data_IF_888026254017
#
_entry.id   IF_888026254017
#
_cell.length_a   1.000
_cell.length_b   1.000
_cell.length_c   1.000
_cell.angle_alpha   90.00
_cell.angle_beta   90.00
_cell.angle_gamma   90.00
#
_symmetry.space_group_name_H-M   'P 1'
#
loop_
_entity.id
_entity.type
_entity.pdbx_description
1 polymer ?
#
# COMPACT_ATOMS: atom_id res chain seq x y z
N UNK A 1 5.50 25.20 22.86
CA UNK A 1 4.22 23.79 22.50
C UNK A 1 4.23 22.97 23.69
N UNK A 2 2.93 22.40 24.27
CA UNK A 2 2.49 22.10 25.78
C UNK A 2 3.23 20.45 25.21
N UNK A 3 4.17 19.97 26.59
CA UNK A 3 4.90 18.87 26.30
C UNK A 3 3.91 17.60 25.84
N UNK A 4 3.10 17.58 25.90
CA UNK A 4 1.98 16.62 25.39
C UNK A 4 1.84 16.93 23.65
N UNK A 5 1.82 17.80 23.07
CA UNK A 5 2.27 18.09 21.83
C UNK A 5 3.65 17.83 21.17
N UNK A 6 4.79 17.56 21.72
CA UNK A 6 5.83 16.89 21.22
C UNK A 6 5.86 15.56 21.10
N UNK A 7 4.73 14.89 21.84
CA UNK A 7 4.31 13.44 22.12
C UNK A 7 3.60 12.98 20.73
N UNK A 8 2.70 13.74 20.65
CA UNK A 8 1.47 13.17 20.03
C UNK A 8 1.73 13.74 18.43
N UNK A 9 1.93 14.69 18.01
CA UNK A 9 2.41 15.25 16.65
C UNK A 9 3.16 14.03 15.51
N UNK A 10 4.11 13.34 16.37
CA UNK A 10 4.54 12.40 15.50
C UNK A 10 3.59 11.19 15.17
N UNK A 11 3.02 11.14 15.96
CA UNK A 11 1.92 9.67 15.61
C UNK A 11 0.64 10.15 14.95
N UNK A 12 0.05 11.47 15.24
CA UNK A 12 -0.33 12.01 14.57
C UNK A 12 -0.05 12.74 12.71
N UNK A 13 1.05 12.59 12.48
CA UNK A 13 2.12 12.47 11.28
C UNK A 13 1.99 11.47 10.49
N UNK A 14 2.02 10.18 11.20
CA UNK A 14 2.19 9.11 10.81
C UNK A 14 0.64 8.37 10.46
N UNK A 15 -0.41 8.72 11.39
CA UNK A 15 -1.78 7.99 11.05
C UNK A 15 -2.25 8.78 9.52
N UNK A 16 -2.29 10.54 9.28
CA UNK A 16 -2.61 11.02 8.41
C UNK A 16 -1.80 10.94 7.43
N UNK A 17 -0.37 10.24 7.51
CA UNK A 17 0.02 9.96 6.03
C UNK A 17 0.18 8.46 5.61
N UNK A 18 -0.40 7.94 6.73
CA UNK A 18 -0.67 5.99 6.30
C UNK A 18 -2.08 6.28 5.23
N UNK A 19 -3.08 6.89 5.84
CA UNK A 19 -4.06 6.82 4.86
C UNK A 19 -4.26 6.89 3.40
N UNK A 20 -3.97 7.73 3.09
CA UNK A 20 -3.74 8.29 1.58
C UNK A 20 -3.21 6.95 1.13
N UNK A 21 -1.96 6.68 1.10
CA UNK A 21 -1.09 5.50 1.00
C UNK A 21 -1.74 4.07 0.86
N UNK A 22 -2.62 3.81 1.69
CA UNK A 22 -3.90 2.58 1.77
C UNK A 22 -4.83 2.84 0.40
N UNK A 23 -4.54 3.79 -0.07
CA UNK A 23 -5.70 4.53 -1.27
C UNK A 23 -5.27 4.51 -2.73
N UNK A 24 -3.80 4.66 -2.36
CA UNK A 24 -2.60 5.15 -3.73
C UNK A 24 -2.22 3.51 -4.20
N UNK A 25 -3.17 3.40 -4.78
CA UNK A 25 -2.72 2.63 -6.01
C UNK A 25 -2.03 3.34 -6.70
N UNK A 26 -0.44 3.53 -6.27
CA UNK A 26 0.59 4.36 -7.06
C UNK A 26 0.65 3.58 -8.31
N UNK A 27 0.88 4.34 -9.10
CA UNK A 27 0.73 3.85 -11.11
C UNK A 27 -0.54 3.34 -11.24
N UNK A 28 -1.09 4.79 -12.32
CA UNK A 28 -2.77 4.68 -12.94
C UNK A 28 -2.12 4.28 -13.96
N UNK A 29 -1.49 2.87 -13.99
CA UNK A 29 -2.26 2.03 -15.04
C UNK A 29 -3.24 1.62 -14.96
N UNK A 30 -4.59 1.62 -15.68
CA UNK A 30 -5.47 1.26 -15.84
C UNK A 30 -5.64 -0.16 -15.88
N UNK A 31 -6.39 -0.89 -14.89
CA UNK A 31 -6.59 -2.35 -14.62
C UNK A 31 -6.93 -3.15 -16.65
N UNK A 32 -7.13 -2.25 -17.06
CA UNK A 32 -7.28 -2.94 -18.77
C UNK A 32 -5.96 -2.86 -19.23
N UNK A 33 -5.11 -1.85 -19.48
CA UNK A 33 -3.64 -1.93 -19.74
C UNK A 33 -2.59 -3.07 -19.30
N UNK A 34 -3.31 -4.21 -18.04
CA UNK A 34 -2.34 -4.99 -17.63
C UNK A 34 -2.66 -6.13 -18.85
N UNK A 35 -3.81 -6.20 -19.14
CA UNK A 35 -4.60 -7.41 -19.91
C UNK A 35 -3.65 -7.66 -21.13
N UNK A 36 -2.96 -6.80 -21.61
CA UNK A 36 -2.37 -6.81 -23.58
C UNK A 36 -0.50 -7.15 -22.94
N UNK A 37 -0.45 -6.84 -21.49
CA UNK A 37 1.26 -6.63 -20.97
C UNK A 37 1.58 -8.34 -21.26
N UNK A 38 2.73 -8.95 -21.63
CA UNK A 38 3.23 -9.90 -21.34
C UNK A 38 3.48 -10.71 -20.11
N UNK A 39 3.39 -11.71 -19.45
CA UNK A 39 2.94 -12.62 -18.38
C UNK A 39 4.33 -11.68 -17.51
N UNK A 40 5.78 -11.61 -18.09
CA UNK A 40 6.74 -11.35 -17.57
C UNK A 40 6.72 -9.48 -17.37
N UNK A 41 6.23 -8.94 -18.19
CA UNK A 41 6.06 -7.46 -17.89
C UNK A 41 5.02 -7.53 -16.89
N UNK A 42 3.73 -7.90 -17.10
CA UNK A 42 3.34 -7.73 -16.11
C UNK A 42 3.58 -7.76 -14.38
N UNK A 43 4.60 -8.70 -14.56
CA UNK A 43 4.98 -9.37 -13.31
C UNK A 43 6.31 -8.17 -12.92
N UNK A 44 7.01 -7.64 -13.67
CA UNK A 44 8.18 -6.98 -13.41
C UNK A 44 7.07 -5.53 -13.17
N UNK A 45 5.90 -5.23 -13.87
CA UNK A 45 5.45 -3.79 -13.14
C UNK A 45 4.69 -4.14 -11.67
N UNK A 46 4.34 -5.29 -11.77
CA UNK A 46 3.98 -4.99 -10.08
C UNK A 46 4.60 -5.41 -8.98
N UNK A 47 6.04 -6.06 -9.37
CA UNK A 47 7.22 -5.79 -8.45
C UNK A 47 7.66 -5.00 -7.72
N UNK A 48 7.72 -3.79 -9.39
CA UNK A 48 8.16 -2.59 -9.47
C UNK A 48 7.51 -1.78 -8.59
N UNK A 49 5.54 -1.49 -8.52
CA UNK A 49 4.91 -1.16 -7.73
C UNK A 49 4.68 -1.09 -6.48
N UNK A 50 4.60 -2.55 -5.75
CA UNK A 50 5.10 -3.06 -4.76
C UNK A 50 5.69 -2.56 -4.18
N UNK A 51 7.76 -2.73 -4.51
CA UNK A 51 8.50 -2.15 -3.81
C UNK A 51 8.36 -0.34 -3.73
N UNK A 52 8.00 0.71 -4.54
CA UNK A 52 7.79 1.85 -4.66
C UNK A 52 6.43 1.96 -3.47
N UNK A 53 5.69 1.49 -3.30
CA UNK A 53 4.73 1.40 -2.26
C UNK A 53 5.34 0.96 -0.85
N UNK A 54 6.01 -0.14 -1.22
CA UNK A 54 6.56 -0.17 0.35
C UNK A 54 7.66 0.57 1.16
N UNK A 55 8.41 1.28 -0.01
CA UNK A 55 9.24 2.51 -0.03
C UNK A 55 8.70 3.30 0.96
N UNK A 56 7.69 4.38 0.26
CA UNK A 56 6.72 5.21 0.87
C UNK A 56 6.00 4.88 2.35
N UNK A 57 5.67 3.42 2.16
CA UNK A 57 5.48 2.86 3.20
C UNK A 57 6.30 2.99 4.74
N UNK A 58 7.30 2.50 3.68
CA UNK A 58 8.28 2.11 5.28
C UNK A 58 8.41 3.88 6.05
N UNK A 59 9.31 4.64 4.90
CA UNK A 59 9.56 6.32 5.16
C UNK A 59 8.28 7.14 5.72
N UNK A 60 6.80 6.98 5.92
CA UNK A 60 5.46 7.58 6.19
C UNK A 60 5.38 6.56 7.56
N UNK A 61 5.78 5.78 7.72
CA UNK A 61 5.46 5.02 8.99
C UNK A 61 6.33 5.05 9.60
N UNK A 62 7.64 5.05 9.51
CA UNK A 62 8.55 4.85 10.59
C UNK A 62 9.83 6.26 10.35
N UNK A 63 10.05 6.17 9.09
CA UNK A 63 11.23 7.07 9.27
C UNK A 63 10.74 8.67 9.83
N UNK A 64 9.28 8.96 8.96
CA UNK A 64 9.21 10.56 9.26
C UNK A 64 8.43 10.46 11.18
N UNK A 65 7.88 10.00 11.51
CA UNK A 65 7.44 9.95 12.33
C UNK A 65 8.69 10.03 14.07
N UNK A 66 9.32 8.77 13.68
CA UNK A 66 10.61 8.67 14.38
C UNK A 66 11.74 10.13 14.72
N UNK A 67 11.82 10.61 13.16
CA UNK A 67 12.55 11.93 13.11
C UNK A 67 11.86 12.95 13.59
N UNK A 68 10.51 13.07 13.22
CA UNK A 68 9.21 13.76 13.71
C UNK A 68 10.11 13.98 16.10
N UNK A 69 9.68 12.57 16.41
CA UNK A 69 9.84 12.42 17.75
C UNK A 69 11.35 13.03 18.44
N UNK A 70 12.28 12.78 17.08
CA UNK A 70 14.03 13.18 17.42
C UNK A 70 13.73 14.79 17.24
N UNK A 71 13.34 15.44 16.47
CA UNK A 71 13.53 16.98 16.51
C UNK A 71 12.36 17.55 17.66
N UNK A 72 11.58 16.89 17.81
CA UNK A 72 10.58 17.52 18.88
C UNK A 72 10.90 17.65 20.22
N UNK A 73 12.40 16.90 20.32
CA UNK A 73 12.74 16.83 21.59
C UNK A 73 12.49 15.58 22.50
N UNK A 74 11.29 15.11 21.92
CA UNK A 74 10.37 13.92 22.55
C UNK A 74 11.23 12.78 23.50
N UNK A 75 12.27 12.73 23.24
CA UNK A 75 13.60 11.77 24.10
C UNK A 75 13.74 12.47 25.47
N UNK A 76 13.86 13.54 25.81
CA UNK A 76 14.32 14.76 27.30
C UNK A 76 12.77 14.42 27.65
N UNK A 77 11.76 14.63 27.34
CA UNK A 77 10.54 14.89 28.07
C UNK A 77 10.52 12.96 28.34
N UNK A 78 10.85 12.01 28.08
CA UNK A 78 10.79 10.84 28.63
C UNK A 78 11.54 10.57 29.71
N UNK A 79 13.11 10.75 29.70
CA UNK A 79 13.95 10.87 30.37
C UNK A 79 14.24 12.04 31.48
N UNK A 80 13.13 12.84 31.32
CA UNK A 80 12.48 13.89 32.48
C UNK A 80 11.84 13.62 33.27
N UNK A 81 11.28 12.38 33.19
CA UNK A 81 10.07 12.62 34.44
C UNK A 81 10.31 11.03 34.69
N UNK A 82 11.25 10.71 34.10
CA UNK A 82 11.74 8.66 34.43
C UNK A 82 13.60 8.27 35.09
N UNK A 83 13.62 7.79 35.91
CA UNK A 83 14.35 7.43 36.50
C UNK A 83 14.90 6.16 35.17
N UNK A 84 16.38 6.11 34.98
CA UNK A 84 16.55 5.24 33.48
C UNK A 84 15.80 3.44 33.36
N UNK A 85 15.69 2.80 34.71
CA UNK A 85 14.69 1.95 34.94
C UNK A 85 13.37 1.90 34.69
N UNK A 86 12.93 3.22 34.87
CA UNK A 86 11.46 2.96 34.74
C UNK A 86 10.95 3.28 33.24
N UNK A 87 12.06 4.01 32.14
CA UNK A 87 12.43 4.44 30.85
C UNK A 87 12.51 2.95 30.18
N UNK A 88 13.76 1.89 30.57
CA UNK A 88 13.49 1.07 30.51
C UNK A 88 12.43 0.03 30.10
N UNK A 89 11.66 0.37 31.52
CA UNK A 89 10.30 -0.69 31.29
C UNK A 89 9.44 0.01 30.90
N UNK A 90 9.22 0.95 30.77
CA UNK A 90 8.34 1.65 29.43
C UNK A 90 8.46 1.04 27.72
N UNK A 91 9.83 0.81 27.34
CA UNK A 91 10.20 0.40 26.20
C UNK A 91 9.90 -1.35 26.29
N UNK A 92 10.30 -1.85 27.41
CA UNK A 92 9.69 -3.37 27.53
C UNK A 92 8.30 -3.72 27.20
N UNK A 93 7.47 -2.76 28.26
CA UNK A 93 6.37 -2.61 28.32
C UNK A 93 5.38 -2.44 26.65
N UNK A 94 6.05 -1.51 26.01
CA UNK A 94 5.38 -1.08 25.00
C UNK A 94 5.95 -2.48 23.58
N UNK A 95 6.88 -2.72 23.80
CA UNK A 95 7.40 -3.59 23.06
C UNK A 95 6.78 -4.91 23.45
N UNK A 96 6.25 -5.29 24.28
CA UNK A 96 5.31 -6.35 24.64
C UNK A 96 4.00 -6.14 24.30
N UNK A 97 3.69 -5.27 23.93
CA UNK A 97 2.29 -4.58 24.04
C UNK A 97 2.00 -4.69 22.20
N UNK A 98 3.57 -4.74 21.69
CA UNK A 98 3.14 -4.63 20.16
C UNK A 98 2.97 -6.07 19.77
N UNK A 99 3.83 -7.12 20.98
CA UNK A 99 4.31 -8.33 20.40
C UNK A 99 2.31 -9.23 20.56
N UNK A 100 1.85 -8.45 21.65
CA UNK A 100 0.62 -8.99 21.61
C UNK A 100 -0.29 -8.96 20.62
N UNK A 101 -0.34 -7.06 19.90
CA UNK A 101 -0.82 -7.02 18.99
C UNK A 101 -1.08 -7.44 17.48
N UNK A 102 0.77 -8.19 17.22
CA UNK A 102 1.14 -8.59 16.19
C UNK A 102 0.72 -10.26 16.25
N UNK A 103 0.96 -10.52 17.46
CA UNK A 103 0.33 -11.94 16.94
C UNK A 103 -0.63 -12.42 17.13
N UNK A 104 -2.00 -11.44 17.85
CA UNK A 104 -3.57 -11.59 17.37
C UNK A 104 -3.83 -11.18 16.30
N UNK A 105 -3.21 -10.62 15.28
CA UNK A 105 -3.47 -9.85 14.18
C UNK A 105 -3.05 -10.64 13.17
N UNK A 106 -1.95 -11.59 13.51
CA UNK A 106 -1.42 -12.95 12.91
C UNK A 106 -2.68 -13.72 12.64
N UNK A 107 -3.23 -14.33 13.88
CA UNK A 107 -3.96 -15.10 14.42
C UNK A 107 -5.13 -14.76 13.49
N UNK A 108 -5.69 -13.97 14.17
CA UNK A 108 -7.18 -13.52 13.40
C UNK A 108 -6.95 -13.19 12.27
N UNK A 109 -6.18 -12.98 11.26
CA UNK A 109 -5.71 -13.50 9.69
C UNK A 109 -5.82 -14.93 9.35
N UNK A 110 -5.49 -15.65 9.66
CA UNK A 110 -5.35 -17.50 9.29
C UNK A 110 -6.53 -18.08 9.90
N UNK A 111 -7.21 -17.40 10.80
CA UNK A 111 -8.40 -17.94 11.39
C UNK A 111 -9.69 -17.56 10.84
N UNK A 112 -9.51 -16.02 10.64
CA UNK A 112 -11.02 -15.14 11.05
C UNK A 112 -10.81 -14.43 9.44
N UNK A 113 -10.41 -14.91 8.26
CA UNK A 113 -10.28 -14.38 7.28
C UNK A 113 -11.39 -13.39 6.61
N UNK A 114 -12.66 -13.74 6.95
CA UNK A 114 -13.68 -13.43 6.55
C UNK A 114 -13.58 -11.83 7.25
N UNK A 115 -13.57 -11.67 8.49
CA UNK A 115 -13.62 -10.53 8.83
C UNK A 115 -12.50 -9.64 8.89
N UNK A 116 -12.58 -8.87 7.57
CA UNK A 116 -11.06 -7.85 6.66
C UNK A 116 -11.24 -6.59 7.67
N UNK A 117 -12.45 -6.24 7.72
CA UNK A 117 -12.57 -4.90 8.51
C UNK A 117 -11.67 -4.70 10.16
N UNK A 118 -12.07 -6.54 10.83
CA UNK A 118 -11.59 -6.07 12.02
C UNK A 118 -10.06 -6.39 12.55
N UNK A 119 -9.52 -7.44 10.72
CA UNK A 119 -8.23 -7.33 10.60
C UNK A 119 -7.25 -6.02 10.91
N UNK A 120 -8.06 -5.21 9.51
CA UNK A 120 -7.48 -3.91 9.44
C UNK A 120 -6.97 -3.08 10.71
N UNK A 121 -7.99 -3.15 11.20
CA UNK A 121 -8.16 -2.10 12.78
C UNK A 121 -7.03 -2.89 13.59
N UNK A 122 -6.57 -4.35 14.01
CA UNK A 122 -5.75 -4.20 14.38
C UNK A 122 -3.94 -4.31 14.08
N UNK A 123 -4.74 -4.70 12.47
CA UNK A 123 -3.12 -3.98 12.17
C UNK A 123 -2.83 -2.75 12.38
N UNK A 124 -3.57 -1.81 12.04
CA UNK A 124 -3.02 -0.51 12.58
C UNK A 124 -2.64 -0.48 14.06
N UNK A 125 -3.58 -1.05 14.83
CA UNK A 125 -3.40 -0.58 16.67
C UNK A 125 -1.87 -1.60 16.79
N UNK A 126 -1.31 -2.15 15.71
CA UNK A 126 -0.12 -2.91 16.28
C UNK A 126 0.62 -1.86 15.08
N UNK A 127 0.69 -1.48 14.05
CA UNK A 127 1.79 -0.12 13.72
C UNK A 127 1.70 0.91 14.78
N UNK A 128 0.34 1.27 15.18
CA UNK A 128 0.36 2.78 16.27
C UNK A 128 1.56 2.12 17.41
N UNK A 129 1.03 0.88 18.18
CA UNK A 129 1.84 0.67 19.25
C UNK A 129 3.04 0.10 18.89
N UNK A 130 3.75 -0.38 17.85
CA UNK A 130 5.45 -0.25 17.37
C UNK A 130 5.95 1.05 17.46
N UNK A 131 5.09 2.01 17.24
CA UNK A 131 5.63 3.35 16.79
C UNK A 131 6.18 3.78 18.51
N UNK A 132 5.45 3.92 20.17
CA UNK A 132 5.67 4.07 21.08
C UNK A 132 6.84 3.36 21.11
N UNK A 133 7.35 2.16 20.86
CA UNK A 133 8.17 1.75 21.31
C UNK A 133 9.83 2.30 19.90
N UNK A 134 9.40 2.22 19.05
CA UNK A 134 10.32 2.31 17.87
C UNK A 134 10.87 3.91 18.15
N UNK A 135 10.01 4.77 18.29
CA UNK A 135 10.48 6.57 17.92
C UNK A 135 11.70 6.74 18.95
N UNK A 136 11.26 6.08 20.44
CA UNK A 136 12.36 6.39 21.35
C UNK A 136 13.55 5.62 21.27
N UNK A 137 13.58 4.35 20.51
CA UNK A 137 14.54 3.31 20.45
C UNK A 137 15.49 4.05 19.28
N UNK A 138 14.95 4.97 18.05
CA UNK A 138 15.27 5.34 17.54
C UNK A 138 16.00 6.59 17.91
N UNK A 139 15.89 7.31 18.65
CA UNK A 139 16.20 8.44 18.99
C UNK A 139 17.26 8.52 20.10
N UNK A 140 17.13 7.61 20.92
CA UNK A 140 18.19 7.23 22.06
C UNK A 140 19.24 6.56 20.90
N UNK A 141 19.43 5.33 19.84
CA UNK A 141 20.43 5.28 19.13
C UNK A 141 20.79 6.36 18.68
N UNK A 142 20.30 7.06 17.77
CA UNK A 142 21.03 8.36 17.07
C UNK A 142 21.98 9.24 18.11
N UNK A 143 21.20 9.53 19.04
CA UNK A 143 21.85 10.58 20.29
C UNK A 143 22.72 9.95 20.89
N UNK A 144 22.63 9.12 21.12
CA UNK A 144 23.28 8.18 22.49
C UNK A 144 24.26 6.56 22.12
N UNK A 145 23.65 5.95 21.38
CA UNK A 145 24.06 4.30 21.15
C UNK A 145 24.57 4.43 19.99
N UNK A 146 25.88 4.83 19.56
CA UNK A 146 26.65 4.90 18.42
C UNK A 146 26.97 3.28 18.01
N UNK A 147 26.36 2.11 18.54
CA UNK A 147 27.04 0.86 18.63
C UNK A 147 26.13 0.32 16.91
N UNK A 148 26.33 -0.48 16.58
CA UNK A 148 26.50 -1.07 15.12
C UNK A 148 25.09 -1.93 14.64
N UNK A 149 24.98 -2.09 15.95
CA UNK A 149 24.44 -3.99 16.34
C UNK A 149 22.23 -3.22 16.61
N UNK A 150 22.64 -1.68 17.24
CA UNK A 150 21.40 -1.24 17.39
C UNK A 150 20.91 -0.67 16.53
N UNK A 151 21.94 -0.11 15.09
CA UNK A 151 21.59 0.24 13.85
C UNK A 151 20.78 -1.15 13.30
N UNK A 152 21.32 -2.55 13.27
CA UNK A 152 20.65 -3.35 12.50
C UNK A 152 19.47 -3.85 12.73
N UNK A 153 19.33 -3.37 14.29
CA UNK A 153 17.76 -3.50 14.70
C UNK A 153 16.53 -2.47 14.31
N UNK A 154 17.13 -1.56 14.25
CA UNK A 154 16.40 -0.09 14.13
C UNK A 154 16.27 -0.42 12.50
N UNK A 155 16.94 -1.02 11.58
CA UNK A 155 16.57 -1.36 9.92
C UNK A 155 15.77 -2.29 9.97
N UNK A 156 16.03 -3.07 10.85
CA UNK A 156 15.14 -4.40 10.28
C UNK A 156 13.58 -4.24 11.13
N UNK A 157 13.12 -3.71 11.83
CA UNK A 157 12.17 -3.83 12.74
C UNK A 157 10.81 -2.96 11.60
N UNK A 158 11.42 -1.83 11.44
CA UNK A 158 10.70 -0.93 10.03
C UNK A 158 10.32 -1.94 8.98
N UNK A 159 11.62 -2.40 8.45
CA UNK A 159 11.13 -3.65 7.15
C UNK A 159 9.98 -4.51 7.53
N UNK A 160 10.76 -5.35 8.56
CA UNK A 160 9.39 -6.41 8.81
C UNK A 160 8.15 -6.43 9.37
N UNK A 161 7.72 -5.00 9.75
CA UNK A 161 6.48 -4.43 10.15
C UNK A 161 5.91 -3.72 9.13
N UNK A 162 6.30 -3.15 8.02
CA UNK A 162 6.17 -2.33 6.71
C UNK A 162 5.68 -4.15 6.09
N UNK A 163 6.28 -4.88 6.02
CA UNK A 163 6.20 -6.29 5.17
C UNK A 163 4.93 -7.08 5.23
N UNK A 164 5.01 -6.62 7.18
CA UNK A 164 3.48 -7.60 7.63
C UNK A 164 2.22 -6.84 7.81
N UNK A 165 2.28 -5.16 7.43
CA UNK A 165 1.00 -4.39 6.92
C UNK A 165 0.91 -4.80 5.45
N UNK A 166 1.62 -4.88 4.36
CA UNK A 166 1.70 -5.45 3.25
C UNK A 166 1.09 -6.55 3.01
N UNK A 167 1.80 -7.65 3.67
CA UNK A 167 0.97 -9.33 3.95
C UNK A 167 -0.93 -8.55 4.65
N UNK A 168 -0.78 -8.26 5.13
CA UNK A 168 -2.70 -8.06 5.74
C UNK A 168 -2.98 -7.38 4.96
N UNK A 169 -2.56 -6.54 4.44
CA UNK A 169 -3.63 -5.72 2.96
C UNK A 169 -3.51 -6.40 1.90
N UNK A 170 -2.58 -6.69 1.52
CA UNK A 170 -2.37 -8.08 0.59
C UNK A 170 -3.87 -9.18 0.66
N UNK A 171 -4.15 -9.59 1.83
CA UNK A 171 -5.25 -10.68 2.29
C UNK A 171 -6.49 -9.80 2.59
N UNK A 172 -6.78 -8.74 2.77
CA UNK A 172 -7.81 -8.20 3.16
C UNK A 172 -8.65 -7.26 1.83
N UNK A 173 -7.85 -7.43 0.77
CA UNK A 173 -7.94 -6.55 -0.30
C UNK A 173 -8.45 -7.46 -1.42
N UNK A 174 -9.98 -7.33 -1.69
CA UNK A 174 -10.59 -8.11 -2.70
C UNK A 174 -9.95 -7.81 -4.31
N UNK A 175 -9.90 -8.56 -4.83
CA UNK A 175 -9.39 -8.81 -6.34
C UNK A 175 -10.95 -9.10 -7.16
N UNK A 176 -11.30 -7.70 -6.62
CA UNK A 176 -12.09 -8.04 -8.13
C UNK A 176 -11.41 -8.27 -9.35
N UNK A 177 -12.15 -9.37 -10.02
CA UNK A 177 -11.40 -10.13 -11.48
C UNK A 177 -12.55 -9.13 -12.37
N UNK A 178 -12.14 -8.02 -12.72
CA UNK A 178 -12.98 -7.93 -13.85
C UNK A 178 -12.41 -8.68 -15.04
N UNK A 179 -13.80 -9.20 -15.71
CA UNK A 179 -13.85 -10.34 -16.97
C UNK A 179 -14.36 -9.30 -18.18
N UNK A 180 -13.69 -9.57 -19.17
CA UNK A 180 -14.16 -8.90 -20.40
C UNK A 180 -14.07 -9.74 -21.45
N UNK A 181 -15.28 -9.93 -21.76
CA UNK A 181 -15.90 -10.82 -22.98
C UNK A 181 -15.11 -10.04 -24.45
N UNK A 182 -14.49 -10.80 -25.37
CA UNK A 182 -13.61 -10.63 -26.40
C UNK A 182 -13.99 -10.92 -27.51
N UNK A 183 -14.47 -9.92 -28.50
CA UNK A 183 -15.10 -10.49 -29.78
C UNK A 183 -13.77 -10.02 -30.97
N UNK A 184 -14.01 -10.81 -32.41
CA UNK A 184 -13.34 -10.48 -33.58
C UNK A 184 -14.40 -9.70 -34.13
N UNK A 185 -13.85 -8.28 -34.27
CA UNK A 185 -14.65 -7.52 -35.57
C UNK A 185 -13.97 -7.45 -36.98
N UNK A 186 -15.11 -7.05 -37.53
CA UNK A 186 -14.77 -6.80 -38.91
C UNK A 186 -14.08 -5.17 -39.49
N UNK A 187 -13.00 -4.75 -40.24
CA UNK A 187 -12.07 -3.90 -40.35
C UNK A 187 -13.63 -2.45 -40.74
N UNK A 188 -14.59 -3.03 -41.94
CA UNK A 188 -15.72 -2.25 -41.87
C UNK A 188 -16.29 -1.75 -40.62
N UNK A 189 -16.37 -2.87 -39.66
CA UNK A 189 -17.72 -2.36 -38.35
C UNK A 189 -16.56 -0.97 -37.78
N UNK A 190 -14.85 -0.94 -37.73
CA UNK A 190 -14.10 -0.61 -37.43
C UNK A 190 -13.79 0.97 -37.72
N UNK A 191 -14.19 1.05 -39.51
CA UNK A 191 -14.21 2.29 -39.91
C UNK A 191 -15.96 2.92 -39.80
N UNK A 192 -16.27 2.59 -39.42
CA UNK A 192 -17.79 3.41 -39.39
C UNK A 192 -17.98 3.53 -37.69
N UNK A 193 -16.64 3.55 -37.09
CA UNK A 193 -17.13 4.21 -35.66
C UNK A 193 -16.19 5.02 -35.30
N UNK A 194 -16.38 5.89 -34.89
CA UNK A 194 -15.94 7.36 -34.22
C UNK A 194 -14.66 7.30 -33.35
N UNK A 195 -13.71 6.37 -33.70
CA UNK A 195 -12.43 6.01 -32.71
C UNK A 195 -11.60 6.90 -32.06
N UNK A 196 -11.84 6.87 -30.84
CA UNK A 196 -10.28 8.27 -30.33
C UNK A 196 -9.28 6.82 -29.68
N UNK A 197 -8.00 7.52 -30.47
CA UNK A 197 -6.64 6.69 -30.23
C UNK A 197 -6.51 6.94 -28.71
N UNK A 198 -5.96 6.26 -27.66
CA UNK A 198 -5.77 6.32 -26.34
C UNK A 198 -4.43 6.97 -26.32
N UNK A 199 -3.60 5.44 -26.91
CA UNK A 199 -2.21 4.76 -26.93
C UNK A 199 -2.31 3.60 -27.58
N UNK A 200 -0.49 3.48 -28.03
CA UNK A 200 0.11 2.40 -28.41
C UNK A 200 0.34 0.96 -27.60
N UNK A 201 -0.12 0.22 -27.14
CA UNK A 201 -0.18 -1.41 -26.62
C UNK A 201 1.74 -1.69 -26.84
N UNK A 202 2.07 -1.60 -27.62
CA UNK A 202 2.82 -2.48 -28.36
C UNK A 202 3.21 -1.52 -29.84
N UNK A 203 4.25 -1.69 -30.17
CA UNK A 203 4.74 -0.98 -31.58
C UNK A 203 3.57 -1.15 -32.53
N UNK A 204 3.04 -2.74 -32.51
CA UNK A 204 1.72 -2.67 -34.01
C UNK A 204 0.47 -2.68 -33.01
N UNK A 205 0.28 -2.39 -31.71
CA UNK A 205 -1.45 -2.23 -31.50
C UNK A 205 -1.84 -1.31 -30.67
N UNK A 206 -2.92 -1.36 -30.88
CA UNK A 206 -3.39 0.54 -30.43
C UNK A 206 -4.76 0.25 -30.13
N UNK A 207 -4.84 0.76 -28.53
CA UNK A 207 -6.26 1.21 -27.75
C UNK A 207 -6.73 2.11 -28.25
N UNK A 208 -8.09 1.68 -28.89
CA UNK A 208 -9.30 2.92 -28.79
C UNK A 208 -10.36 2.63 -28.65
N UNK A 209 -11.10 4.07 -28.44
CA UNK A 209 -12.53 3.89 -27.85
C UNK A 209 -13.66 4.70 -28.57
N UNK A 210 -14.47 3.99 -28.71
CA UNK A 210 -15.28 4.98 -29.46
C UNK A 210 -15.87 5.92 -28.26
N UNK A 211 -15.99 7.12 -29.32
CA UNK A 211 -16.68 8.79 -28.77
C UNK A 211 -17.59 9.05 -28.30
N UNK A 212 -18.49 7.78 -28.56
CA UNK A 212 -20.01 7.48 -28.11
C UNK A 212 -20.53 6.51 -26.73
N UNK A 213 -19.85 5.68 -26.74
CA UNK A 213 -19.73 4.49 -25.83
C UNK A 213 -19.14 4.91 -24.84
N UNK A 214 -19.36 4.37 -23.43
CA UNK A 214 -18.59 4.50 -22.42
C UNK A 214 -17.05 3.88 -22.32
N UNK A 215 -15.83 4.82 -22.12
CA UNK A 215 -14.87 4.31 -22.16
C UNK A 215 -14.90 3.01 -21.04
N UNK A 216 -15.26 3.19 -20.07
CA UNK A 216 -15.11 1.88 -19.04
C UNK A 216 -15.26 0.40 -19.12
N UNK A 217 -17.15 0.18 -20.15
CA UNK A 217 -17.34 -0.46 -20.55
C UNK A 217 -16.96 -1.43 -21.71
N UNK A 218 -16.73 -0.35 -23.14
CA UNK A 218 -16.62 -1.04 -24.20
C UNK A 218 -15.24 0.14 -24.62
N UNK A 219 -14.47 -1.17 -25.20
CA UNK A 219 -12.92 -0.63 -26.04
C UNK A 219 -12.52 -1.32 -26.94
N UNK A 220 -11.43 -0.84 -27.90
CA UNK A 220 -11.08 -1.96 -29.04
C UNK A 220 -9.46 -1.91 -29.00
N UNK A 221 -9.76 -3.14 -29.32
CA UNK A 221 -7.71 -3.05 -29.57
C UNK A 221 -7.58 -3.54 -31.34
N UNK A 222 -7.03 -2.61 -32.00
CA UNK A 222 -6.35 -2.74 -33.79
C UNK A 222 -5.00 -3.28 -33.53
N UNK A 223 -4.65 -4.50 -33.70
CA UNK A 223 -3.74 -4.76 -34.19
C UNK A 223 -3.19 -4.81 -36.10
N UNK A 224 -2.58 -3.08 -36.63
CA UNK A 224 -2.34 -2.87 -37.73
C UNK A 224 -1.39 -4.07 -38.40
N UNK A 225 -0.84 -4.73 -37.98
CA UNK A 225 0.51 -5.66 -38.95
C UNK A 225 -0.62 -6.90 -38.79
N UNK A 226 -1.02 -7.21 -37.97
CA UNK A 226 -2.22 -8.80 -38.43
C UNK A 226 -3.52 -8.49 -39.09
N UNK A 227 -3.98 -7.24 -38.97
CA UNK A 227 -5.01 -6.70 -39.58
C UNK A 227 -6.27 -7.03 -38.53
N UNK A 228 -5.86 -7.61 -37.53
CA UNK A 228 -7.05 -8.10 -36.90
C UNK A 228 -7.62 -7.02 -35.07
N UNK A 229 -9.27 -6.68 -35.38
CA UNK A 229 -9.85 -6.14 -34.68
C UNK A 229 -10.64 -6.61 -33.17
N UNK A 230 -10.32 -6.38 -32.42
CA UNK A 230 -10.78 -6.74 -30.72
C UNK A 230 -11.83 -5.64 -30.67
N UNK A 231 -12.82 -5.83 -29.90
CA UNK A 231 -13.80 -5.29 -29.33
C UNK A 231 -13.78 -5.93 -28.18
N UNK A 232 -13.87 -5.13 -26.87
CA UNK A 232 -14.02 -5.90 -25.52
C UNK A 232 -15.05 -5.03 -24.74
N UNK A 233 -15.79 -6.18 -24.03
CA UNK A 233 -17.07 -5.82 -23.27
C UNK A 233 -16.66 -6.12 -21.77
N UNK A 234 -16.83 -5.72 -20.91
CA UNK A 234 -16.96 -5.66 -19.76
C UNK A 234 -18.15 -6.71 -19.12
N UNK A 235 -17.81 -7.51 -18.54
CA UNK A 235 -19.03 -8.47 -17.91
C UNK A 235 -19.48 -8.17 -16.68
N UNK A 236 -20.47 -7.95 -16.49
CA UNK A 236 -20.93 -7.38 -15.54
C UNK A 236 -21.07 -8.19 -14.59
N UNK A 237 -20.04 -8.92 -13.27
CA UNK A 237 -20.46 -9.64 -12.44
C UNK A 237 -22.24 -9.40 -11.74
N UNK A 238 -23.00 -10.52 -11.37
CA UNK A 238 -24.65 -10.53 -11.23
C UNK A 238 -24.80 -9.86 -9.58
N UNK A 239 -24.00 -9.64 -8.60
CA UNK A 239 -23.46 -8.79 -7.61
C UNK A 239 -23.91 -7.70 -7.81
N UNK A 240 -23.56 -6.68 -8.88
CA UNK A 240 -23.90 -5.33 -8.85
C UNK A 240 -25.25 -4.61 -9.01
N UNK A 241 -26.41 -5.92 -9.17
CA UNK A 241 -27.65 -5.36 -9.30
C UNK A 241 -28.78 -5.19 -8.02
N UNK A 242 -27.98 -5.72 -6.86
CA UNK A 242 -28.71 -5.61 -5.27
C UNK A 242 -28.33 -4.24 -4.57
N UNK A 243 -27.46 -3.65 -4.58
CA UNK A 243 -27.39 -2.61 -3.79
C UNK A 243 -28.07 -1.36 -4.46
#
# INVERSE_FOLDING_TARGET
MNDVWKFLVPFIISLFSAIPIMYLKLIHFRERDRLFLTKLNQAKLNLSNSIGIYIVLLIMLYIIPASSFLFMDGLSLMTKFENQNNFLLFLTCSLLICSIFLSLTLFVTKKWNSHKKLIMILAFITIISSLFFYCPVFASTVLYLRTYSAWAFIIVIPIALTGFLMYIVNQTTEKKEILYLSRIVSEEYIKDLDLIHSHMVDDSRALLYDRYRSKEYVFYICDYSAKVYLEFLEIKSEDDDDN
#
